data_IF_279849116544
#
_entry.id   IF_279849116544
#
_cell.length_a   1.000
_cell.length_b   1.000
_cell.length_c   1.000
_cell.angle_alpha   90.00
_cell.angle_beta   90.00
_cell.angle_gamma   90.00
#
_symmetry.space_group_name_H-M   'P 1'
#
loop_
_entity.id
_entity.type
_entity.pdbx_description
1 polymer ?
#
# COMPACT_ATOMS: atom_id res chain seq x y z
N UNK A 1 0.13 -7.81 23.85
CA UNK A 1 1.03 -6.58 23.18
C UNK A 1 -0.29 -6.02 22.63
N UNK A 2 -0.56 -4.53 22.23
CA UNK A 2 -1.75 -4.13 22.25
C UNK A 2 -1.73 -4.42 20.51
N UNK A 3 -2.17 -4.99 19.79
CA UNK A 3 -2.42 -4.80 18.09
C UNK A 3 -2.31 -3.30 17.78
N UNK A 4 -1.20 -2.81 17.49
CA UNK A 4 -1.75 -0.97 16.96
C UNK A 4 -2.19 -0.92 16.01
N UNK A 5 -4.11 -0.59 15.52
CA UNK A 5 -4.19 -0.60 14.22
C UNK A 5 -3.54 0.58 13.21
N UNK A 6 -2.60 -0.23 12.24
CA UNK A 6 -2.11 0.31 10.79
C UNK A 6 -1.94 0.13 9.86
N UNK A 7 -1.84 0.84 8.75
CA UNK A 7 -1.59 0.44 7.58
C UNK A 7 -0.25 0.23 7.05
N UNK A 8 -0.06 -0.85 6.72
CA UNK A 8 1.36 -1.10 6.29
C UNK A 8 1.33 -0.68 4.78
N UNK A 9 2.78 -0.45 4.65
CA UNK A 9 2.99 -0.05 2.95
C UNK A 9 4.23 -0.55 2.59
N UNK A 10 4.93 -0.98 2.02
CA UNK A 10 5.67 -1.57 1.07
C UNK A 10 5.83 -0.96 0.20
N UNK A 11 7.24 -0.19 -0.39
CA UNK A 11 7.67 0.62 -1.60
C UNK A 11 9.16 -0.14 -1.57
N UNK A 12 8.75 -0.55 -3.35
CA UNK A 12 10.03 -0.75 -4.16
C UNK A 12 10.43 -0.06 -5.65
N UNK A 13 11.77 0.24 -5.92
CA UNK A 13 11.76 0.62 -7.54
C UNK A 13 11.24 -0.53 -8.28
N UNK A 14 10.96 0.26 -9.56
CA UNK A 14 10.28 -0.36 -10.59
C UNK A 14 10.65 0.33 -11.77
N UNK A 15 12.51 0.18 -12.29
CA UNK A 15 12.22 0.86 -13.44
C UNK A 15 12.18 2.61 -12.71
N UNK A 16 11.94 3.44 -13.70
CA UNK A 16 11.43 4.75 -13.58
C UNK A 16 10.09 4.64 -12.41
N UNK A 17 9.79 3.91 -12.04
CA UNK A 17 8.15 3.76 -11.39
C UNK A 17 8.77 3.00 -9.84
N UNK A 18 7.81 3.31 -9.35
CA UNK A 18 7.84 2.64 -7.77
C UNK A 18 6.83 1.68 -7.61
N UNK A 19 7.25 0.26 -7.74
CA UNK A 19 5.58 -0.41 -6.92
C UNK A 19 5.49 -0.48 -5.28
N UNK A 20 4.39 0.07 -5.18
CA UNK A 20 3.52 0.26 -3.68
C UNK A 20 2.85 -0.56 -3.47
N UNK A 21 2.84 -1.46 -2.29
CA UNK A 21 2.23 -2.54 -1.58
C UNK A 21 1.39 -2.15 -0.35
N UNK A 22 -0.10 -1.68 -0.46
CA UNK A 22 -0.59 -1.62 0.94
C UNK A 22 -1.54 -2.71 0.97
N UNK A 23 -1.17 -2.69 2.38
CA UNK A 23 -1.98 -4.04 3.38
C UNK A 23 -2.30 -3.40 4.52
N UNK A 24 -3.93 -3.58 4.32
CA UNK A 24 -5.10 -3.02 5.19
C UNK A 24 -5.19 -4.20 6.58
N UNK A 25 -5.11 -5.48 6.58
CA UNK A 25 -5.50 -6.62 7.30
C UNK A 25 -5.11 -6.22 9.19
N UNK A 26 -4.41 -5.20 9.16
CA UNK A 26 -3.82 -4.67 10.68
C UNK A 26 -4.56 -3.14 10.55
N UNK A 27 -5.29 -2.71 10.16
CA UNK A 27 -6.00 -1.51 10.16
C UNK A 27 -7.22 -1.18 10.91
N UNK A 28 -7.94 -2.21 11.22
CA UNK A 28 -9.51 -2.97 12.19
C UNK A 28 -9.40 -4.18 12.09
N UNK A 29 -7.99 -4.59 13.30
CA UNK A 29 -7.81 -6.28 13.06
C UNK A 29 -9.27 -6.68 13.33
N UNK A 30 -9.97 -6.77 14.02
CA UNK A 30 -11.60 -7.27 13.99
C UNK A 30 -12.56 -7.20 13.26
N UNK A 31 -12.05 -6.63 12.19
CA UNK A 31 -13.19 -6.88 10.78
C UNK A 31 -12.87 -8.08 10.32
N UNK A 32 -14.72 -8.67 9.84
CA UNK A 32 -14.60 -9.76 9.35
C UNK A 32 -13.91 -9.65 8.07
N UNK A 33 -13.78 -10.89 7.67
CA UNK A 33 -13.11 -11.08 5.99
C UNK A 33 -13.80 -10.58 5.06
N UNK A 34 -15.17 -10.34 5.20
CA UNK A 34 -16.21 -9.81 4.33
C UNK A 34 -16.27 -8.64 3.88
N UNK A 35 -15.51 -7.97 5.13
CA UNK A 35 -15.93 -6.54 5.35
C UNK A 35 -14.49 -5.62 5.27
N UNK A 36 -13.46 -6.58 5.39
CA UNK A 36 -11.99 -5.94 4.86
C UNK A 36 -12.19 -6.40 3.35
N UNK A 37 -13.02 -7.10 2.77
CA UNK A 37 -12.53 -7.43 1.47
C UNK A 37 -13.42 -6.16 0.69
N UNK A 38 -14.84 -5.73 1.38
CA UNK A 38 -15.31 -5.05 0.73
C UNK A 38 -14.66 -3.34 1.14
N UNK A 39 -13.79 -3.35 2.13
CA UNK A 39 -12.89 -2.42 2.08
C UNK A 39 -12.04 -2.04 0.60
N UNK A 40 -11.36 -3.28 0.81
CA UNK A 40 -10.42 -3.12 -0.24
C UNK A 40 -10.73 -3.33 -1.22
N UNK A 41 -11.81 -3.62 -2.16
CA UNK A 41 -12.41 -3.57 -2.84
C UNK A 41 -12.44 -1.68 -3.56
N UNK A 42 -13.42 -1.41 -1.95
CA UNK A 42 -13.80 -0.02 -2.06
C UNK A 42 -12.83 0.90 -2.23
N UNK A 43 -11.35 0.61 -2.06
CA UNK A 43 -10.06 1.42 -2.19
C UNK A 43 -9.55 0.92 -3.04
N UNK A 44 -9.48 -0.12 -3.97
CA UNK A 44 -9.55 -0.56 -4.74
C UNK A 44 -10.09 0.24 -6.46
N UNK A 45 -11.43 0.57 -6.18
CA UNK A 45 -11.82 1.35 -7.36
C UNK A 45 -11.63 2.77 -6.79
N UNK A 46 -11.40 3.41 -5.74
CA UNK A 46 -11.28 4.51 -5.72
C UNK A 46 -9.82 5.54 -6.07
N UNK A 47 -8.57 3.91 -5.78
CA UNK A 47 -7.54 4.58 -6.25
C UNK A 47 -7.27 4.48 -7.72
N UNK A 48 -8.09 3.74 -8.78
CA UNK A 48 -8.11 4.09 -10.28
C UNK A 48 -8.60 4.98 -10.55
N UNK A 49 -9.05 6.27 -9.87
CA UNK A 49 -9.54 7.24 -10.55
C UNK A 49 -8.91 8.38 -10.12
N UNK A 50 -7.46 7.70 -9.53
CA UNK A 50 -6.10 8.79 -9.08
C UNK A 50 -5.67 9.44 -10.68
N UNK A 51 -5.26 10.44 -10.75
CA UNK A 51 -4.89 10.52 -12.33
C UNK A 51 -3.09 10.12 -12.41
N UNK A 52 -2.48 10.54 -10.77
CA UNK A 52 -0.87 10.32 -10.55
C UNK A 52 -0.85 8.82 -9.98
N UNK A 53 -1.81 8.08 -9.91
CA UNK A 53 -1.55 6.62 -10.29
C UNK A 53 -2.05 5.83 -11.68
N UNK A 54 -0.48 5.52 -11.62
CA UNK A 54 -0.77 4.43 -13.05
C UNK A 54 -1.34 3.68 -13.15
N UNK A 55 -1.02 2.83 -12.35
CA UNK A 55 -2.41 1.70 -12.29
C UNK A 55 -2.12 1.04 -10.70
N UNK A 56 -3.21 -0.07 -10.53
CA UNK A 56 -3.65 -0.05 -9.69
C UNK A 56 -4.44 -1.89 -9.55
N UNK A 57 -3.85 -2.75 -8.84
CA UNK A 57 -4.08 -4.23 -9.27
C UNK A 57 -4.63 -4.70 -7.56
N UNK A 58 -5.76 -6.24 -7.67
CA UNK A 58 -5.29 -7.17 -6.72
C UNK A 58 -4.41 -7.81 -6.64
N UNK A 59 -3.76 -8.32 -5.85
CA UNK A 59 -2.75 -9.31 -5.77
C UNK A 59 -3.51 -10.96 -6.13
N UNK A 60 -3.20 -11.48 -6.71
CA UNK A 60 -3.87 -12.57 -7.07
C UNK A 60 -3.13 -13.83 -5.66
N UNK A 61 -4.31 -14.88 -5.22
CA UNK A 61 -3.97 -16.00 -4.48
C UNK A 61 -3.14 -16.27 -4.53
N UNK A 62 -1.28 -16.58 -4.33
CA UNK A 62 -0.22 -17.50 -4.85
C UNK A 62 -1.46 -19.50 -5.20
N UNK A 63 -1.73 -19.77 -4.36
CA UNK A 63 -2.65 -20.88 -4.09
C UNK A 63 -4.15 -21.05 -4.16
N UNK A 64 -4.91 -20.34 -5.24
CA UNK A 64 -6.03 -20.79 -5.12
C UNK A 64 -6.22 -22.13 -5.64
N UNK A 65 -7.75 -21.66 -5.28
CA UNK A 65 -8.61 -23.13 -4.74
C UNK A 65 -8.42 -23.85 -6.21
N UNK A 66 -8.14 -25.22 -5.78
CA UNK A 66 -7.93 -26.78 -7.05
C UNK A 66 -9.32 -26.46 -8.02
N UNK A 67 -9.16 -25.85 -9.45
CA UNK A 67 -9.92 -26.26 -10.09
C UNK A 67 -10.60 -24.44 -10.76
N UNK A 68 -10.18 -23.56 -10.24
CA UNK A 68 -10.26 -21.96 -10.27
C UNK A 68 -9.42 -21.70 -11.87
N UNK A 69 -10.48 -20.99 -12.36
CA UNK A 69 -10.13 -20.43 -13.70
C UNK A 69 -8.99 -19.52 -13.58
N UNK A 70 -8.30 -19.36 -14.39
CA UNK A 70 -7.22 -18.06 -14.04
C UNK A 70 -8.03 -16.43 -14.12
N UNK A 71 -9.48 -16.61 -14.82
CA UNK A 71 -10.67 -15.39 -14.82
C UNK A 71 -11.27 -15.66 -13.20
N UNK A 72 -11.02 -16.56 -13.08
CA UNK A 72 -11.76 -16.36 -11.30
C UNK A 72 -11.02 -17.39 -10.12
N UNK A 73 -9.72 -16.51 -10.66
CA UNK A 73 -8.70 -16.67 -9.65
C UNK A 73 -9.15 -15.78 -8.61
N UNK A 74 -8.76 -16.27 -6.95
CA UNK A 74 -9.11 -15.58 -5.64
C UNK A 74 -8.12 -14.37 -5.89
N UNK A 75 -8.14 -13.33 -5.45
CA UNK A 75 -7.62 -12.34 -4.52
C UNK A 75 -7.20 -12.29 -3.28
N UNK A 76 -5.96 -11.78 -2.75
CA UNK A 76 -5.91 -11.40 -1.54
C UNK A 76 -6.40 -10.83 -0.98
N UNK A 77 -7.06 -11.07 0.12
CA UNK A 77 -8.10 -9.89 1.01
C UNK A 77 -7.13 -9.16 1.82
N UNK A 78 -7.50 -7.72 1.64
CA UNK A 78 -6.88 -6.54 2.33
C UNK A 78 -5.33 -5.83 1.81
N UNK A 79 -5.12 -6.74 0.35
CA UNK A 79 -3.48 -6.43 -0.07
C UNK A 79 -4.03 -5.58 -1.74
N UNK A 80 -3.66 -4.40 -1.95
CA UNK A 80 -3.87 -3.57 -3.10
C UNK A 80 -1.80 -3.42 -3.39
N UNK A 81 -1.69 -3.23 -4.91
CA UNK A 81 -0.33 -2.82 -5.59
C UNK A 81 -1.10 -1.78 -6.60
N UNK A 82 0.13 -0.59 -6.60
CA UNK A 82 -0.28 0.60 -7.24
C UNK A 82 1.32 0.87 -8.08
N UNK A 83 1.45 1.18 -8.61
CA UNK A 83 2.22 1.71 -9.49
C UNK A 83 2.08 3.07 -9.82
N UNK A 84 3.42 3.92 -9.07
CA UNK A 84 3.25 5.49 -9.33
C UNK A 84 4.80 5.46 -9.51
N UNK A 85 4.62 6.87 -10.11
CA UNK A 85 5.94 7.62 -10.10
C UNK A 85 6.64 8.38 -8.89
N UNK A 86 7.94 8.26 -8.31
CA UNK A 86 8.55 9.17 -7.49
C UNK A 86 8.07 10.83 -6.81
N UNK A 87 7.74 11.45 -8.25
CA UNK A 87 7.04 12.37 -7.88
C UNK A 87 5.82 12.29 -7.01
N UNK A 88 4.81 11.25 -7.68
CA UNK A 88 3.35 10.87 -7.38
C UNK A 88 2.65 10.21 -5.83
N UNK A 89 4.57 9.90 -5.51
CA UNK A 89 3.86 9.10 -4.28
C UNK A 89 3.45 9.66 -2.65
N UNK A 90 3.79 10.78 -3.12
CA UNK A 90 2.96 11.78 -1.98
C UNK A 90 1.30 11.87 -2.16
N UNK A 91 1.17 11.82 -3.58
CA UNK A 91 -0.71 11.64 -3.55
C UNK A 91 -1.17 10.55 -3.48
N UNK A 92 -0.42 9.20 -4.07
CA UNK A 92 -0.80 7.77 -3.01
C UNK A 92 -1.10 8.09 -1.77
N UNK A 93 -0.47 8.31 -1.45
CA UNK A 93 0.07 7.94 0.54
C UNK A 93 -0.59 9.35 1.06
N UNK A 94 -0.98 10.27 0.82
CA UNK A 94 -1.94 11.38 1.02
C UNK A 94 -3.87 10.56 1.21
N UNK A 95 -3.99 10.47 0.02
CA UNK A 95 -5.12 9.87 -0.58
C UNK A 95 -5.73 8.66 0.06
N UNK A 96 -4.39 7.54 0.33
CA UNK A 96 -4.75 6.42 1.81
C UNK A 96 -4.85 7.09 3.04
N UNK A 97 -3.99 8.00 3.27
CA UNK A 97 -3.87 8.67 4.86
C UNK A 97 -5.80 9.51 5.22
N UNK A 98 -6.13 10.07 4.11
CA UNK A 98 -7.61 10.81 4.48
C UNK A 98 -8.14 9.85 4.20
N UNK A 99 -8.16 8.59 3.19
CA UNK A 99 -9.09 7.48 3.17
C UNK A 99 -9.75 6.72 4.10
N UNK A 100 -8.40 6.47 4.74
CA UNK A 100 -8.56 5.34 6.07
C UNK A 100 -8.52 6.18 7.39
N UNK A 101 -8.80 7.28 7.29
CA UNK A 101 -9.40 8.07 8.90
C UNK A 101 -7.86 8.49 9.37
N UNK A 102 -6.75 9.13 8.81
CA UNK A 102 -5.40 9.03 9.20
C UNK A 102 -4.96 8.07 10.59
N UNK A 103 -5.63 6.80 9.75
CA UNK A 103 -4.87 5.52 11.05
C UNK A 103 -3.06 5.87 10.21
N UNK A 104 -2.25 5.40 11.64
CA UNK A 104 -0.86 5.58 11.28
C UNK A 104 -0.58 4.44 9.86
N UNK A 105 0.41 4.74 9.57
CA UNK A 105 1.23 4.34 8.33
C UNK A 105 2.35 3.87 8.93
N UNK A 106 2.67 2.50 8.55
CA UNK A 106 4.18 1.96 8.61
C UNK A 106 4.56 1.95 7.04
N UNK A 107 5.81 2.60 6.92
CA UNK A 107 6.10 3.09 5.61
C UNK A 107 7.52 1.38 5.76
N UNK A 108 7.62 1.06 4.57
CA UNK A 108 8.97 -0.48 4.85
C UNK A 108 9.15 0.06 3.07
N UNK A 109 10.61 0.91 2.94
CA UNK A 109 11.13 0.96 1.81
C UNK A 109 12.09 0.06 1.44
N UNK A 110 12.40 -0.73 0.40
CA UNK A 110 13.59 -1.29 -0.10
C UNK A 110 14.12 -1.37 -1.37
N UNK A 111 15.25 -0.47 -1.04
CA UNK A 111 16.14 -0.63 -2.48
C UNK A 111 17.89 -1.10 -2.62
N UNK A 112 18.46 -1.70 -3.41
CA UNK A 112 19.59 -2.24 -3.85
C UNK A 112 20.22 -2.90 -2.27
N UNK A 113 19.12 -3.84 -1.67
CA UNK A 113 19.17 -4.82 -0.72
C UNK A 113 19.16 -4.04 1.14
N UNK A 114 18.67 -2.64 0.70
CA UNK A 114 19.02 -1.80 1.85
C UNK A 114 17.70 -1.29 2.18
N UNK A 115 17.44 -1.71 3.42
CA UNK A 115 16.03 -1.30 3.91
C UNK A 115 15.76 0.07 4.76
N UNK A 116 14.60 0.81 5.16
CA UNK A 116 14.07 1.82 5.39
C UNK A 116 12.87 1.75 6.43
N UNK A 117 12.61 1.63 7.48
CA UNK A 117 11.54 1.52 8.30
C UNK A 117 11.01 2.78 8.60
N UNK A 118 9.67 3.11 8.71
CA UNK A 118 9.46 4.42 9.05
C UNK A 118 7.87 4.87 9.45
N UNK A 119 7.38 5.17 10.56
CA UNK A 119 6.52 5.11 11.08
C UNK A 119 5.93 6.40 11.63
N UNK A 120 4.45 6.56 11.03
CA UNK A 120 4.03 7.88 10.68
C UNK A 120 2.80 8.16 11.57
N UNK A 121 2.33 8.88 12.45
CA UNK A 121 0.85 8.83 13.63
C UNK A 121 0.47 10.10 12.98
N UNK A 122 1.15 11.42 12.16
CA UNK A 122 0.38 12.41 12.18
C UNK A 122 0.48 12.85 10.21
N UNK A 123 -0.15 13.27 9.74
CA UNK A 123 0.09 14.02 8.63
C UNK A 123 1.22 14.34 8.39
N UNK A 124 1.65 15.36 9.25
CA UNK A 124 3.21 15.96 9.49
C UNK A 124 4.04 15.14 9.34
N UNK A 125 4.41 14.08 9.90
CA UNK A 125 5.28 12.94 10.22
C UNK A 125 4.84 12.17 8.95
N UNK A 126 3.68 12.13 8.47
CA UNK A 126 3.74 11.29 6.45
C UNK A 126 4.65 11.70 6.21
N UNK A 127 4.45 13.14 5.76
CA UNK A 127 4.84 14.29 5.07
C UNK A 127 6.57 13.93 4.90
N UNK A 128 7.11 13.83 5.89
CA UNK A 128 8.24 13.79 6.60
C UNK A 128 8.80 12.09 6.40
N UNK A 129 8.21 11.23 6.82
CA UNK A 129 7.96 9.84 6.20
C UNK A 129 8.46 9.68 4.36
N UNK A 130 7.54 10.47 3.59
CA UNK A 130 7.61 10.24 2.25
C UNK A 130 8.76 10.86 2.06
N UNK A 131 8.98 12.27 2.19
CA UNK A 131 10.62 12.65 1.90
C UNK A 131 11.82 11.83 2.25
N UNK A 132 11.74 11.16 3.53
CA UNK A 132 13.09 10.40 4.00
C UNK A 132 12.74 9.17 3.03
N UNK A 133 11.98 8.43 2.77
CA UNK A 133 11.95 7.77 1.37
C UNK A 133 11.93 8.10 0.64
N UNK A 134 11.96 8.87 -0.61
CA UNK A 134 12.42 9.43 -1.48
C UNK A 134 13.96 9.94 -1.59
N UNK A 135 14.50 10.59 -0.46
CA UNK A 135 16.22 10.42 -0.58
C UNK A 135 16.49 9.77 -0.46
N UNK A 136 15.88 8.29 0.30
CA UNK A 136 16.61 7.08 0.39
C UNK A 136 16.32 6.30 -1.19
N UNK A 137 15.10 6.31 -1.21
CA UNK A 137 15.50 6.11 -3.06
C UNK A 137 16.28 6.20 -4.02
N UNK A 138 15.98 7.85 -3.98
CA UNK A 138 17.34 8.43 -4.62
C UNK A 138 18.73 8.37 -4.82
N UNK A 139 19.37 7.70 -3.31
CA UNK A 139 20.47 7.99 -2.70
C UNK A 139 21.19 6.39 -3.23
N UNK A 140 19.52 5.58 -3.64
CA UNK A 140 20.45 4.03 -4.20
C UNK A 140 20.35 3.73 -5.61
N UNK A 141 20.02 4.51 -6.26
CA UNK A 141 19.78 4.76 -8.32
C UNK A 141 21.23 5.33 -8.56
#
# INVERSE_FOLDING_TARGET
MANTSNIQVAIAPKGSDLDVTIDLRNTEPDLAPEELEALTQRLFQQMKDIDEVKQVHRIPEPNPPAGSKPLNAAFLIGLLQAEVNLANIKVLLGFIWERLSGKPIELKVEADGKKLEIKAYSQQELTAAIEAAKDFLAAGS
#
